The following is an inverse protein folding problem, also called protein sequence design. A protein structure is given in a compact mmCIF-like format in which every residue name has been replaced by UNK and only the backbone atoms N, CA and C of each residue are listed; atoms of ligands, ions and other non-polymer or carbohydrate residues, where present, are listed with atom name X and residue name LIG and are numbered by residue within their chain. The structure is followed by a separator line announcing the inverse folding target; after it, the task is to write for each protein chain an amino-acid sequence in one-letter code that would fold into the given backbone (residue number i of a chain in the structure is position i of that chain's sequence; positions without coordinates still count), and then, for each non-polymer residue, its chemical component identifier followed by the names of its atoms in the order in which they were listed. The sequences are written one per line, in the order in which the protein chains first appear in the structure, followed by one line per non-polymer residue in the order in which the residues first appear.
data_IF_094478517167
#
_entry.id   IF_094478517167
#
_cell.length_a   1.000
_cell.length_b   1.000
_cell.length_c   1.000
_cell.angle_alpha   90.00
_cell.angle_beta   90.00
_cell.angle_gamma   90.00
#
_symmetry.space_group_name_H-M   'P 1'
#
loop_
_entity.id
_entity.type
_entity.pdbx_description
1 polymer ?
#
# COMPACT_ATOMS: atom_id res chain seq x y z
N UNK A 1 0.11 -15.35 -26.01
CA UNK A 1 1.20 -14.37 -25.59
C UNK A 1 0.63 -13.91 -24.57
N UNK A 2 1.04 -13.87 -23.60
CA UNK A 2 0.38 -12.55 -21.97
C UNK A 2 0.93 -11.58 -22.34
N UNK A 3 0.43 -10.71 -23.23
CA UNK A 3 0.80 -9.11 -23.65
C UNK A 3 1.42 -8.79 -22.07
N UNK A 4 2.52 -8.20 -21.48
CA UNK A 4 3.50 -7.72 -20.41
C UNK A 4 2.31 -6.71 -19.87
N UNK A 5 1.50 -7.47 -19.29
CA UNK A 5 0.66 -6.07 -18.51
C UNK A 5 1.65 -6.28 -17.03
N UNK A 6 2.48 -5.49 -16.95
CA UNK A 6 3.09 -5.64 -15.05
C UNK A 6 2.74 -4.88 -14.42
N UNK A 7 2.45 -6.35 -13.70
CA UNK A 7 2.17 -6.06 -12.26
C UNK A 7 2.57 -4.80 -11.47
N UNK A 8 1.27 -3.93 -11.44
CA UNK A 8 1.96 -2.21 -11.05
C UNK A 8 1.75 -2.61 -9.77
N UNK A 9 2.80 -1.82 -9.35
CA UNK A 9 2.76 -1.39 -7.79
C UNK A 9 3.06 -0.41 -7.63
N UNK A 10 2.47 0.59 -6.02
CA UNK A 10 2.42 1.57 -5.68
C UNK A 10 4.14 1.95 -4.85
N UNK A 11 4.56 2.80 -5.72
CA UNK A 11 5.77 3.71 -4.71
C UNK A 11 5.42 4.48 -3.98
N UNK A 12 5.84 3.65 -2.55
CA UNK A 12 5.17 5.06 -1.57
C UNK A 12 6.84 5.43 -1.38
N UNK A 13 6.62 6.32 -1.81
CA UNK A 13 7.40 8.05 -1.78
C UNK A 13 8.16 8.43 -0.14
N UNK A 14 8.45 7.60 0.60
CA UNK A 14 8.05 7.99 1.81
C UNK A 14 9.38 8.75 2.56
N UNK A 15 10.67 8.76 1.55
CA UNK A 15 11.66 9.79 1.54
C UNK A 15 11.46 11.16 2.76
N UNK A 16 10.19 11.40 3.36
CA UNK A 16 10.36 12.46 4.54
C UNK A 16 10.71 12.21 5.62
N UNK A 17 12.49 12.33 6.21
CA UNK A 17 13.11 12.34 7.30
C UNK A 17 12.30 13.63 8.54
N UNK A 18 11.71 12.85 8.88
CA UNK A 18 10.96 13.50 10.18
C UNK A 18 12.37 14.03 11.08
N UNK A 19 13.22 15.01 10.56
CA UNK A 19 14.29 15.20 11.57
C UNK A 19 13.37 16.08 12.85
N UNK A 20 14.24 15.85 14.15
CA UNK A 20 14.00 16.22 15.50
C UNK A 20 15.02 17.73 15.22
N UNK A 21 14.20 18.32 14.76
CA UNK A 21 15.60 20.16 15.04
C UNK A 21 15.34 20.22 16.53
N UNK A 22 16.39 20.50 17.42
CA UNK A 22 16.38 21.29 18.75
C UNK A 22 16.51 22.66 18.17
N UNK A 23 15.67 23.16 18.29
CA UNK A 23 15.61 24.33 17.36
C UNK A 23 14.57 25.58 18.67
N UNK A 24 15.24 26.96 18.48
CA UNK A 24 14.46 27.70 19.22
C UNK A 24 12.87 28.06 18.12
N UNK A 25 12.43 28.41 19.12
CA UNK A 25 10.86 28.71 18.72
C UNK A 25 10.63 30.16 18.53
N UNK A 26 9.95 30.71 17.78
CA UNK A 26 9.11 32.08 17.74
C UNK A 26 7.22 31.63 18.05
N UNK A 27 6.98 32.36 18.75
CA UNK A 27 5.62 32.30 18.68
C UNK A 27 4.96 33.16 17.65
N UNK A 28 3.77 33.15 16.72
CA UNK A 28 3.66 33.63 16.17
C UNK A 28 2.46 34.29 15.94
N UNK A 29 2.28 36.05 16.10
CA UNK A 29 1.42 36.74 16.21
C UNK A 29 0.73 37.46 14.93
N UNK A 30 0.25 36.35 14.14
CA UNK A 30 0.12 36.33 12.96
C UNK A 30 -0.66 35.47 11.81
N UNK A 31 -1.59 35.41 10.97
CA UNK A 31 -2.68 34.68 10.42
C UNK A 31 -1.92 33.49 10.56
N UNK A 32 -2.54 32.60 11.23
CA UNK A 32 -1.84 30.77 11.46
C UNK A 32 -2.15 30.11 10.16
N UNK A 33 -1.24 29.87 9.45
CA UNK A 33 -1.43 28.41 8.33
C UNK A 33 -2.37 27.38 8.97
N UNK A 34 -2.65 27.47 10.05
CA UNK A 34 -3.61 26.29 10.26
C UNK A 34 -5.15 26.82 10.73
N UNK A 35 -6.13 26.57 10.00
CA UNK A 35 -7.49 27.30 10.43
C UNK A 35 -8.06 26.61 11.52
N UNK A 36 -9.10 27.44 12.10
CA UNK A 36 -9.71 26.81 13.34
C UNK A 36 -10.98 25.86 12.75
N UNK A 37 -10.72 25.87 11.79
CA UNK A 37 -11.83 24.22 11.49
C UNK A 37 -10.88 23.02 11.55
N UNK A 38 -10.25 23.21 11.02
CA UNK A 38 -8.63 22.29 11.08
C UNK A 38 -8.46 21.78 12.60
N UNK A 39 -8.49 23.18 13.69
CA UNK A 39 -8.16 22.52 14.61
C UNK A 39 -9.20 22.22 15.74
N UNK A 40 -10.70 22.70 14.84
CA UNK A 40 -12.13 22.25 15.39
C UNK A 40 -12.04 20.73 15.59
N UNK A 41 -11.58 19.84 14.14
CA UNK A 41 -11.27 18.62 13.45
C UNK A 41 -10.51 17.70 14.40
N UNK A 42 -9.40 18.74 14.99
CA UNK A 42 -8.12 17.73 15.31
C UNK A 42 -9.03 17.09 16.67
N UNK A 43 -9.85 18.29 17.28
CA UNK A 43 -10.21 17.53 18.77
C UNK A 43 -11.44 17.02 18.61
N UNK A 44 -11.99 17.07 17.70
CA UNK A 44 -13.38 15.83 17.28
C UNK A 44 -12.92 14.75 17.30
N UNK A 45 -12.23 14.71 16.21
CA UNK A 45 -11.53 13.11 15.38
C UNK A 45 -10.40 12.62 16.41
N UNK A 46 -9.53 13.34 16.93
CA UNK A 46 -8.80 12.79 17.87
C UNK A 46 -9.22 12.95 19.27
N UNK A 47 -9.74 11.80 20.26
CA UNK A 47 -9.62 12.30 21.94
C UNK A 47 -8.73 12.05 22.24
N UNK A 48 -8.74 12.58 23.49
CA UNK A 48 -7.25 12.52 24.73
C UNK A 48 -6.89 11.54 24.78
N UNK A 49 -5.36 11.29 24.81
CA UNK A 49 -4.81 10.44 25.34
C UNK A 49 -4.81 10.15 26.62
N UNK A 50 -5.10 8.89 27.07
CA UNK A 50 -5.21 8.34 28.24
C UNK A 50 -3.86 7.23 28.86
N UNK A 51 -2.84 7.98 28.24
CA UNK A 51 -1.23 7.86 29.07
C UNK A 51 -0.65 7.86 30.25
N UNK A 52 -1.48 8.39 30.83
CA UNK A 52 -0.44 9.28 32.30
C UNK A 52 0.29 10.56 31.70
N UNK A 53 0.57 11.02 31.08
CA UNK A 53 1.16 12.27 30.50
C UNK A 53 0.62 13.58 30.35
N UNK A 54 0.89 14.43 31.32
CA UNK A 54 0.39 15.37 31.60
C UNK A 54 0.52 16.72 30.49
N UNK A 55 0.15 16.87 29.81
CA UNK A 55 -0.04 17.58 28.49
C UNK A 55 -0.31 19.08 28.34
N UNK A 56 0.02 20.31 27.85
CA UNK A 56 -0.38 21.73 27.63
C UNK A 56 -0.96 21.98 26.26
N UNK A 57 -1.61 22.35 25.84
CA UNK A 57 -2.00 22.74 24.39
C UNK A 57 -1.11 24.21 24.29
N UNK A 58 -0.69 24.23 23.52
CA UNK A 58 0.38 25.91 23.02
C UNK A 58 -0.15 26.51 21.74
N UNK A 59 0.29 27.77 21.30
CA UNK A 59 -0.47 28.51 20.24
C UNK A 59 0.86 28.14 19.39
N UNK A 60 0.49 28.04 18.00
CA UNK A 60 1.40 27.85 16.54
C UNK A 60 2.83 28.20 16.93
N UNK A 61 3.40 27.26 16.82
CA UNK A 61 5.05 27.41 16.83
C UNK A 61 5.67 27.01 15.66
N UNK A 62 6.47 28.44 15.62
CA UNK A 62 7.30 28.00 13.94
C UNK A 62 8.65 27.57 14.42
N UNK A 63 9.42 26.68 13.49
CA UNK A 63 10.90 26.34 13.96
C UNK A 63 11.48 27.41 12.58
N UNK A 64 12.89 26.98 12.79
CA UNK A 64 13.69 27.44 12.26
C UNK A 64 14.10 27.17 10.68
N UNK A 65 13.37 26.20 10.21
CA UNK A 65 13.01 25.14 9.06
C UNK A 65 11.71 25.68 8.73
N UNK A 66 10.96 26.66 8.75
CA UNK A 66 9.72 26.87 8.67
C UNK A 66 8.50 26.07 8.75
N UNK A 67 8.80 24.79 9.45
CA UNK A 67 7.75 23.53 10.12
C UNK A 67 6.99 24.89 10.90
N UNK A 68 5.86 24.15 10.84
CA UNK A 68 4.91 25.45 12.07
C UNK A 68 3.90 23.29 12.33
N UNK A 69 4.28 24.06 13.93
CA UNK A 69 3.37 23.42 14.65
C UNK A 69 2.20 23.80 15.66
N UNK A 70 0.91 22.95 15.53
CA UNK A 70 0.21 23.35 16.92
C UNK A 70 -0.15 22.49 17.44
N UNK A 71 -0.41 22.05 18.57
CA UNK A 71 -0.88 21.10 18.74
C UNK A 71 -0.18 20.88 20.54
N UNK A 72 -0.90 19.65 21.34
CA UNK A 72 -0.47 19.76 22.52
C UNK A 72 1.03 18.34 23.22
N UNK A 73 1.52 19.40 23.77
CA UNK A 73 3.02 19.34 24.05
C UNK A 73 2.80 18.67 25.69
N UNK A 74 3.59 17.85 26.22
CA UNK A 74 4.14 17.45 27.35
C UNK A 74 5.12 18.15 28.71
N UNK A 75 4.54 18.74 29.46
CA UNK A 75 4.76 19.42 30.39
C UNK A 75 6.42 19.56 30.80
N UNK A 76 6.41 18.14 31.07
CA UNK A 76 7.99 17.81 31.71
C UNK A 76 8.99 17.68 30.81
N UNK A 77 8.44 16.76 29.79
CA UNK A 77 9.80 16.99 28.56
C UNK A 77 10.12 18.13 27.46
N UNK A 78 9.03 18.59 27.49
CA UNK A 78 8.55 20.02 25.93
C UNK A 78 8.87 19.54 25.17
N UNK A 79 8.49 18.14 24.67
CA UNK A 79 7.98 17.46 23.29
C UNK A 79 6.56 17.38 22.78
N UNK A 80 6.64 17.01 21.49
CA UNK A 80 5.22 17.13 21.11
C UNK A 80 4.80 15.98 21.68
N UNK A 81 3.19 15.86 22.11
CA UNK A 81 2.69 14.66 22.60
C UNK A 81 1.06 15.01 22.75
N UNK A 82 0.55 13.77 22.38
CA UNK A 82 -1.38 14.25 22.40
C UNK A 82 -1.48 14.46 21.15
N UNK A 83 -2.25 15.46 21.28
CA UNK A 83 -3.27 15.57 19.67
C UNK A 83 -2.04 16.79 18.86
N UNK A 84 -1.63 16.99 17.67
CA UNK A 84 -1.06 17.61 17.12
C UNK A 84 -1.70 18.23 15.25
N UNK A 85 -1.49 19.40 14.92
CA UNK A 85 -1.25 19.81 13.50
C UNK A 85 0.37 19.92 13.67
N UNK A 86 1.22 19.12 12.18
CA UNK A 86 2.32 20.14 11.83
C UNK A 86 2.31 20.00 10.61
N UNK A 87 2.88 21.23 10.08
CA UNK A 87 3.23 22.07 8.67
C UNK A 87 4.56 22.20 8.34
N UNK A 88 5.03 21.31 7.27
CA UNK A 88 6.49 21.29 6.99
C UNK A 88 6.25 22.78 5.79
N UNK A 89 7.30 22.98 5.72
CA UNK A 89 8.35 23.99 4.72
C UNK A 89 7.68 23.37 3.10
N UNK A 90 8.24 22.30 3.09
CA UNK A 90 7.39 22.05 1.59
C UNK A 90 5.75 21.95 1.46
N UNK A 91 5.26 22.31 2.29
CA UNK A 91 3.54 21.87 2.45
C UNK A 91 3.09 20.59 2.87
N UNK A 92 3.49 19.71 3.37
CA UNK A 92 3.12 18.37 3.98
C UNK A 92 2.70 18.91 4.96
N UNK A 93 1.69 18.04 5.38
CA UNK A 93 0.98 17.94 6.54
C UNK A 93 0.45 16.89 7.29
N UNK A 94 1.22 16.71 8.39
CA UNK A 94 0.60 16.02 9.17
C UNK A 94 -0.60 16.04 10.83
N UNK A 95 -1.56 15.47 10.75
CA UNK A 95 -2.85 15.63 11.34
C UNK A 95 -3.28 14.27 12.72
N UNK A 96 -2.66 14.50 13.89
CA UNK A 96 -2.92 12.93 14.69
C UNK A 96 -2.12 12.92 15.63
N UNK A 97 -1.94 12.08 16.30
CA UNK A 97 -1.00 11.63 17.48
C UNK A 97 0.67 11.80 17.48
N UNK A 98 1.06 12.72 18.90
CA UNK A 98 2.62 12.64 18.95
C UNK A 98 2.66 11.87 20.26
N UNK A 99 3.88 11.20 20.02
CA UNK A 99 4.77 10.75 21.30
C UNK A 99 6.05 11.27 21.28
N UNK A 100 6.62 12.09 21.93
CA UNK A 100 8.01 11.93 22.52
C UNK A 100 8.23 12.86 20.50
N UNK A 101 8.42 13.83 20.31
CA UNK A 101 8.03 14.38 18.96
C UNK A 101 7.91 14.17 17.98
N UNK A 102 7.44 12.22 18.04
CA UNK A 102 7.46 11.78 16.60
C UNK A 102 5.84 11.70 16.46
N UNK A 103 5.46 11.02 15.31
CA UNK A 103 3.76 10.91 14.95
C UNK A 103 3.77 9.25 15.76
N UNK A 104 2.74 9.05 16.02
CA UNK A 104 2.19 8.15 16.94
C UNK A 104 0.37 8.04 16.66
N UNK A 105 0.63 6.26 16.81
CA UNK A 105 -0.75 6.11 17.18
C UNK A 105 -1.76 6.51 15.63
N UNK A 106 -2.71 6.92 15.91
CA UNK A 106 -3.18 7.44 14.41
C UNK A 106 -2.82 8.78 13.76
N UNK A 107 -3.11 9.08 12.93
CA UNK A 107 -2.98 9.85 12.25
C UNK A 107 -2.98 9.99 10.66
N UNK A 108 -3.10 11.36 9.55
CA UNK A 108 -3.29 11.56 8.60
C UNK A 108 -2.12 12.37 8.16
N UNK A 109 -1.15 11.54 7.09
CA UNK A 109 -0.32 12.62 6.55
C UNK A 109 -0.64 13.19 4.58
N UNK A 110 -0.33 14.61 4.54
CA UNK A 110 -1.12 14.19 2.98
C UNK A 110 0.64 15.06 2.97
N UNK A 111 0.84 14.44 1.55
CA UNK A 111 2.35 15.19 1.13
C UNK A 111 2.25 16.46 -0.23
N UNK A 112 3.18 16.78 -0.13
CA UNK A 112 3.21 17.51 -0.81
C UNK A 112 2.98 17.98 -2.30
N UNK A 113 3.28 16.35 -2.51
CA UNK A 113 2.68 16.00 -4.36
C UNK A 113 1.04 15.83 -3.75
N UNK A 114 0.32 16.06 -2.61
CA UNK A 114 -1.33 15.44 -2.47
C UNK A 114 -1.59 13.97 -2.49
N UNK A 115 -0.60 12.98 -2.18
CA UNK A 115 -0.78 11.94 -1.96
C UNK A 115 -1.16 11.43 -0.13
N UNK A 116 -1.94 10.39 0.27
CA UNK A 116 -2.68 10.32 1.25
C UNK A 116 -1.83 9.72 2.17
N UNK A 117 -1.15 9.08 2.97
CA UNK A 117 -1.50 8.51 4.37
C UNK A 117 -2.09 8.55 5.17
N UNK A 118 -3.65 7.68 5.48
CA UNK A 118 -4.35 7.56 6.78
C UNK A 118 -4.35 6.54 7.57
N UNK A 119 -3.40 6.02 9.22
CA UNK A 119 -3.50 4.91 8.87
C UNK A 119 -2.77 5.38 10.80
N UNK A 120 -2.28 4.03 11.20
CA UNK A 120 -1.48 3.84 12.02
C UNK A 120 0.10 4.33 11.78
N UNK A 121 1.19 4.52 13.05
CA UNK A 121 2.21 5.37 13.22
C UNK A 121 2.88 4.81 14.38
N UNK A 122 4.03 4.54 14.07
CA UNK A 122 4.97 4.47 15.23
C UNK A 122 5.85 4.80 14.72
N UNK A 123 6.30 5.59 15.99
CA UNK A 123 7.92 6.69 15.90
C UNK A 123 8.19 7.50 14.43
N UNK A 124 7.13 8.12 13.85
CA UNK A 124 6.97 8.85 12.44
C UNK A 124 7.15 7.84 11.49
N UNK A 125 6.86 6.68 11.72
CA UNK A 125 6.41 5.55 10.40
C UNK A 125 4.58 5.21 10.53
N UNK A 126 4.74 4.83 8.96
CA UNK A 126 3.04 4.41 8.81
C UNK A 126 3.40 2.69 9.50
N UNK A 127 2.94 2.27 10.02
CA UNK A 127 2.52 1.02 11.22
C UNK A 127 1.29 0.44 11.34
N UNK A 128 0.80 -0.80 11.54
CA UNK A 128 -0.13 -0.84 11.46
C UNK A 128 -1.46 -1.34 10.79
N UNK A 129 -2.39 -0.56 10.42
CA UNK A 129 -3.58 -0.91 9.69
C UNK A 129 -3.71 0.91 8.87
N UNK A 130 -3.62 0.93 7.85
CA UNK A 130 -3.59 2.15 7.00
C UNK A 130 -4.17 2.19 5.59
N UNK A 131 -4.14 3.31 5.21
CA UNK A 131 -4.57 3.36 3.49
C UNK A 131 -3.57 4.26 3.29
N UNK A 132 -3.27 4.13 1.68
CA UNK A 132 -2.47 5.27 0.83
C UNK A 132 -3.33 5.48 -0.11
N UNK A 133 -3.40 6.57 -0.50
CA UNK A 133 -3.33 7.12 -1.42
C UNK A 133 -3.29 8.30 -2.28
N UNK A 134 -2.68 7.35 -3.74
CA UNK A 134 -2.30 8.74 -4.81
C UNK A 134 -2.89 9.51 -5.35
N UNK A 135 -2.64 10.50 -6.19
CA UNK A 135 -3.24 11.78 -6.40
C UNK A 135 -3.81 10.96 -7.97
N UNK A 136 -3.14 9.86 -8.57
CA UNK A 136 -3.55 9.69 -9.83
C UNK A 136 -5.10 8.50 -9.62
N UNK A 137 -5.16 8.43 -8.02
CA UNK A 137 -6.54 7.56 -7.94
C UNK A 137 -5.65 5.94 -7.28
N UNK A 138 -4.74 5.78 -8.24
CA UNK A 138 -4.19 4.29 -6.78
C UNK A 138 -4.34 4.77 -5.19
N UNK A 139 -4.77 3.65 -4.94
CA UNK A 139 -4.94 3.35 -3.45
C UNK A 139 -4.67 2.01 -2.85
N UNK A 140 -3.91 1.67 -1.59
CA UNK A 140 -3.71 0.81 -0.81
C UNK A 140 -4.48 0.39 -0.11
N UNK A 141 -4.70 -0.38 0.98
CA UNK A 141 -5.75 -0.64 2.27
C UNK A 141 -5.11 -1.68 2.76
N UNK A 142 -4.36 -1.60 4.19
CA UNK A 142 -3.58 -2.77 4.51
C UNK A 142 -2.85 -2.64 5.88
N UNK A 143 -2.04 -3.93 6.06
CA UNK A 143 -0.77 -3.58 7.43
C UNK A 143 -0.05 -3.02 6.47
N UNK A 144 0.78 -2.22 7.46
CA UNK A 144 2.32 -1.73 7.37
C UNK A 144 2.93 -1.76 8.49
N UNK A 145 4.67 -2.08 7.93
CA UNK A 145 5.44 -2.27 8.86
C UNK A 145 6.63 -1.22 7.98
N UNK A 146 7.20 -0.41 9.32
CA UNK A 146 7.87 1.06 9.23
C UNK A 146 8.09 1.32 7.47
N UNK A 147 6.88 2.03 6.98
CA UNK A 147 6.68 2.36 6.00
C UNK A 147 6.74 1.46 4.60
N UNK A 148 6.79 0.41 4.96
CA UNK A 148 6.34 -0.26 4.16
C UNK A 148 5.24 -1.39 4.06
N UNK A 149 4.45 -1.58 2.98
CA UNK A 149 3.63 -2.98 2.80
C UNK A 149 3.85 -4.01 3.33
N UNK A 150 2.86 -4.53 4.22
CA UNK A 150 3.45 -6.04 5.03
C UNK A 150 2.48 -6.46 5.01
N UNK A 151 2.12 -7.89 5.54
CA UNK A 151 0.95 -9.03 6.04
C UNK A 151 -0.53 -8.99 4.51
N UNK A 152 -1.52 -8.79 5.37
CA UNK A 152 -2.71 -8.50 4.11
C UNK A 152 -2.88 -7.04 3.43
N UNK A 153 -3.35 -6.92 2.63
CA UNK A 153 -3.37 -5.74 1.57
C UNK A 153 -4.82 -5.93 0.54
N UNK A 154 -5.00 -4.39 0.33
CA UNK A 154 -5.94 -4.45 -0.72
C UNK A 154 -5.59 -3.14 -1.88
N UNK A 155 -5.00 -3.57 -2.99
CA UNK A 155 -4.81 -2.74 -3.68
C UNK A 155 -5.38 -2.56 -4.73
N UNK A 156 -5.85 -1.33 -5.60
CA UNK A 156 -6.56 -0.62 -6.36
C UNK A 156 -6.29 0.11 -7.03
N UNK A 157 -6.45 0.08 -8.95
CA UNK A 157 -6.02 1.16 -9.80
C UNK A 157 -6.88 1.84 -10.73
N UNK A 158 -7.07 3.07 -10.77
CA UNK A 158 -8.47 4.22 -11.54
C UNK A 158 -8.85 2.84 -12.70
N UNK A 159 -7.57 2.18 -13.84
CA UNK A 159 -8.51 1.33 -14.33
C UNK A 159 -9.37 0.33 -14.41
N UNK A 160 -9.37 -0.08 -12.49
CA UNK A 160 -10.72 -0.89 -12.50
C UNK A 160 -9.88 -2.50 -11.74
N UNK A 161 -8.61 -2.39 -12.26
CA UNK A 161 -7.67 -3.37 -11.90
C UNK A 161 -7.67 -3.56 -10.40
N UNK A 162 -7.37 -4.61 -9.21
CA UNK A 162 -6.91 -4.66 -8.27
C UNK A 162 -6.47 -6.29 -8.17
N UNK A 163 -6.03 -6.24 -6.57
CA UNK A 163 -5.11 -6.60 -6.07
C UNK A 163 -5.60 -7.50 -4.42
N UNK A 164 -5.58 -8.30 -3.98
CA UNK A 164 -6.06 -8.85 -2.69
C UNK A 164 -4.69 -10.01 -2.44
N UNK A 165 -4.15 -9.96 -1.36
CA UNK A 165 -3.28 -10.73 -1.17
C UNK A 165 -2.01 -10.09 0.30
N UNK A 166 -1.10 -11.32 -0.07
CA UNK A 166 0.04 -10.94 1.14
C UNK A 166 1.11 -10.14 0.37
N UNK A 167 1.65 -9.40 1.39
CA UNK A 167 3.06 -8.03 1.40
C UNK A 167 3.60 -8.39 2.23
N UNK A 168 5.17 -8.22 1.60
CA UNK A 168 6.46 -8.33 2.28
C UNK A 168 7.54 -6.86 2.21
N UNK A 169 7.62 -6.26 3.00
CA UNK A 169 8.60 -5.40 2.55
C UNK A 169 7.65 -4.31 1.35
N UNK A 170 7.14 -3.82 0.89
CA UNK A 170 6.21 -3.57 -0.07
C UNK A 170 6.25 -4.26 -1.27
N UNK A 171 6.22 -5.30 -0.84
CA UNK A 171 6.42 -6.37 -2.30
C UNK A 171 5.00 -7.33 -2.40
N UNK A 172 4.41 -7.71 -3.43
CA UNK A 172 3.40 -8.78 -3.54
C UNK A 172 4.23 -9.96 -3.50
N UNK A 173 3.54 -10.97 -2.04
CA UNK A 173 4.09 -11.80 -1.76
C UNK A 173 3.10 -13.13 -1.55
N UNK A 174 3.55 -14.31 -1.22
CA UNK A 174 2.18 -15.54 -0.78
C UNK A 174 1.37 -15.88 -1.85
N UNK A 175 0.49 -15.82 -1.15
CA UNK A 175 -0.95 -15.88 -1.39
C UNK A 175 -1.76 -14.41 -2.08
N UNK A 176 -2.22 -14.62 -2.75
CA UNK A 176 -2.63 -13.44 -3.30
C UNK A 176 -3.82 -13.37 -4.98
N UNK A 177 -4.69 -12.97 -5.06
CA UNK A 177 -5.96 -12.50 -6.42
C UNK A 177 -5.35 -11.38 -7.33
N UNK A 178 -4.93 -10.78 -8.35
CA UNK A 178 -4.99 -10.25 -9.29
C UNK A 178 -6.31 -10.24 -10.18
N UNK A 179 -6.93 -8.99 -10.28
CA UNK A 179 -8.01 -8.87 -11.33
C UNK A 179 -7.68 -7.62 -12.07
N UNK A 180 -7.35 -8.17 -13.18
CA UNK A 180 -7.19 -7.09 -14.55
C UNK A 180 -8.47 -6.06 -15.13
N UNK A 181 -7.97 -5.07 -15.53
CA UNK A 181 -9.17 -4.36 -15.89
C UNK A 181 -10.41 -4.89 -17.28
N UNK A 182 -9.27 -5.84 -17.99
CA UNK A 182 -9.69 -6.89 -19.37
C UNK A 182 -10.56 -7.91 -18.70
N UNK A 183 -10.62 -7.62 -17.74
CA UNK A 183 -11.33 -9.11 -16.90
C UNK A 183 -10.28 -10.11 -16.65
N UNK A 184 -9.67 -10.21 -16.54
CA UNK A 184 -8.74 -11.39 -16.79
C UNK A 184 -8.52 -11.31 -15.12
N UNK A 185 -8.10 -12.40 -14.69
CA UNK A 185 -7.63 -12.88 -13.32
C UNK A 185 -6.46 -13.95 -13.19
N UNK A 186 -5.27 -13.66 -12.03
CA UNK A 186 -4.76 -14.44 -11.77
C UNK A 186 -5.24 -14.88 -10.05
N UNK A 187 -5.09 -15.86 -9.44
CA UNK A 187 -5.60 -16.65 -7.98
C UNK A 187 -4.35 -17.42 -8.23
N UNK A 188 -2.87 -17.29 -7.01
CA UNK A 188 -2.37 -18.25 -7.05
C UNK A 188 -0.96 -17.34 -6.44
N UNK A 189 0.31 -17.80 -6.12
CA UNK A 189 1.44 -17.44 -5.44
C UNK A 189 2.42 -16.35 -5.91
N UNK A 190 3.05 -15.47 -5.43
CA UNK A 190 3.33 -14.17 -5.78
C UNK A 190 4.63 -14.36 -5.09
N UNK A 191 5.93 -13.87 -5.79
CA UNK A 191 6.84 -13.72 -5.17
C UNK A 191 7.47 -12.57 -6.15
N UNK A 192 8.53 -11.21 -5.12
CA UNK A 192 8.86 -10.21 -5.25
C UNK A 192 8.31 -9.46 -6.32
N UNK A 193 6.82 -9.31 -6.27
CA UNK A 193 5.70 -8.97 -7.38
C UNK A 193 5.51 -9.64 -8.79
N UNK A 194 5.50 -10.66 -8.67
CA UNK A 194 5.80 -11.44 -10.07
C UNK A 194 4.67 -13.03 -9.29
N UNK A 195 3.54 -13.30 -10.21
CA UNK A 195 3.46 -14.46 -10.44
C UNK A 195 4.20 -15.31 -10.54
N UNK A 196 4.39 -16.41 -9.32
CA UNK A 196 5.70 -17.81 -9.30
C UNK A 196 5.18 -18.59 -8.57
N UNK A 197 5.58 -19.55 -8.60
CA UNK A 197 4.80 -20.82 -8.38
C UNK A 197 3.45 -21.18 -8.32
N UNK A 198 2.35 -21.67 -7.67
CA UNK A 198 1.56 -22.48 -8.21
C UNK A 198 0.35 -21.34 -8.46
N UNK A 199 -0.53 -21.32 -9.66
CA UNK A 199 -1.53 -20.77 -9.71
C UNK A 199 -2.63 -20.86 -11.21
N UNK A 200 -3.82 -20.25 -10.66
CA UNK A 200 -4.62 -20.16 -11.75
C UNK A 200 -5.19 -18.94 -12.33
N UNK A 201 -4.69 -18.94 -13.82
CA UNK A 201 -4.89 -17.58 -14.75
C UNK A 201 -6.10 -17.95 -15.36
N UNK A 202 -6.96 -16.95 -15.21
CA UNK A 202 -8.08 -17.20 -16.23
C UNK A 202 -8.40 -16.08 -16.95
N UNK A 203 -8.35 -15.83 -18.57
CA UNK A 203 -8.56 -14.76 -19.42
C UNK A 203 -9.83 -13.94 -19.50
N UNK A 204 -9.75 -13.03 -19.80
CA UNK A 204 -11.26 -12.23 -20.22
C UNK A 204 -12.02 -13.15 -21.59
N UNK A 205 -11.17 -14.08 -22.27
CA UNK A 205 -12.18 -15.02 -22.96
C UNK A 205 -12.71 -16.26 -22.29
N UNK A 206 -11.92 -16.29 -21.13
CA UNK A 206 -12.49 -17.71 -20.38
C UNK A 206 -11.66 -18.49 -21.01
N UNK A 207 -10.43 -18.54 -21.45
CA UNK A 207 -9.64 -19.40 -21.20
C UNK A 207 -9.11 -19.80 -19.76
N UNK A 208 -8.18 -21.12 -19.84
CA UNK A 208 -7.91 -20.69 -17.80
C UNK A 208 -6.19 -22.21 -18.44
N UNK A 209 -5.94 -21.15 -17.37
CA UNK A 209 -4.10 -22.48 -16.85
C UNK A 209 -4.23 -22.20 -15.37
N UNK A 210 -4.02 -23.62 -15.28
CA UNK A 210 -3.68 -24.00 -13.70
C UNK A 210 -2.58 -25.07 -13.71
N UNK A 211 -1.52 -24.49 -13.42
CA UNK A 211 -0.10 -25.11 -13.25
C UNK A 211 0.93 -24.15 -12.29
N UNK A 212 2.11 -24.28 -12.94
CA UNK A 212 2.86 -23.62 -12.42
C UNK A 212 3.78 -22.32 -13.52
N UNK A 213 4.49 -21.70 -12.27
CA UNK A 213 4.37 -20.37 -13.23
C UNK A 213 6.17 -20.12 -12.59
N UNK A 214 6.62 -19.26 -13.60
CA UNK A 214 8.01 -19.23 -13.14
C UNK A 214 7.63 -16.81 -13.69
N UNK A 215 8.12 -16.06 -12.91
CA UNK A 215 8.38 -14.58 -13.28
C UNK A 215 7.25 -14.21 -14.25
N UNK A 216 6.13 -14.52 -13.82
CA UNK A 216 5.16 -14.67 -14.44
C UNK A 216 5.03 -14.94 -16.27
N UNK A 217 5.35 -16.33 -16.03
CA UNK A 217 5.42 -17.13 -17.29
C UNK A 217 4.82 -18.19 -17.11
N UNK A 218 4.07 -18.75 -17.89
CA UNK A 218 4.09 -20.83 -17.55
C UNK A 218 4.74 -21.63 -17.68
N UNK A 219 5.39 -22.12 -16.85
CA UNK A 219 6.60 -23.22 -16.84
C UNK A 219 5.96 -24.65 -15.61
N UNK A 220 6.71 -25.41 -15.99
CA UNK A 220 6.25 -26.90 -15.46
C UNK A 220 5.23 -27.45 -16.06
N UNK A 221 4.58 -28.06 -15.04
CA UNK A 221 3.13 -29.24 -15.44
C UNK A 221 2.27 -28.09 -15.12
N UNK A 222 1.44 -28.04 -16.34
CA UNK A 222 0.23 -27.24 -16.53
C UNK A 222 -1.00 -27.86 -17.47
N UNK A 223 -2.21 -27.44 -16.74
CA UNK A 223 -3.58 -27.54 -17.70
C UNK A 223 -4.12 -26.39 -18.06
N UNK A 224 -3.78 -26.46 -19.47
CA UNK A 224 -4.90 -25.39 -20.17
C UNK A 224 -6.18 -26.01 -20.73
N UNK A 225 -7.47 -25.48 -20.57
CA UNK A 225 -8.65 -25.16 -20.92
C UNK A 225 -9.31 -23.81 -21.29
N UNK A 226 -9.97 -24.85 -22.35
CA UNK A 226 -10.72 -23.51 -23.44
C UNK A 226 -12.16 -23.30 -23.26
N UNK A 227 -12.86 -22.33 -23.71
CA UNK A 227 -14.11 -22.14 -23.06
C UNK A 227 -15.25 -23.33 -23.76
N UNK A 228 -14.54 -24.33 -25.27
CA UNK A 228 -15.26 -25.15 -25.95
C UNK A 228 -14.95 -26.38 -25.20
N UNK A 229 -14.09 -26.42 -23.96
CA UNK A 229 -14.11 -27.49 -23.15
C UNK A 229 -12.92 -28.41 -23.58
N UNK A 230 -11.95 -27.86 -24.80
CA UNK A 230 -10.74 -28.49 -24.70
C UNK A 230 -10.07 -28.54 -24.23
N UNK A 231 -9.02 -29.23 -24.04
CA UNK A 231 -8.10 -29.47 -22.90
C UNK A 231 -6.46 -29.66 -23.06
N UNK A 232 -5.79 -29.02 -22.81
CA UNK A 232 -4.53 -29.61 -22.90
C UNK A 232 -3.35 -29.53 -21.65
N UNK A 233 -2.95 -30.80 -21.13
CA UNK A 233 -2.03 -31.37 -19.90
C UNK A 233 -0.78 -31.55 -20.66
N UNK A 234 0.07 -30.84 -20.19
CA UNK A 234 1.64 -31.14 -20.67
C UNK A 234 2.31 -30.14 -19.83
N UNK A 235 3.57 -30.39 -20.19
CA UNK A 235 4.74 -29.23 -19.79
C UNK A 235 5.07 -27.97 -20.32
N UNK A 236 5.28 -26.85 -19.74
CA UNK A 236 5.28 -25.35 -20.47
C UNK A 236 6.99 -24.86 -20.17
N UNK A 237 7.57 -24.37 -20.94
CA UNK A 237 8.60 -23.45 -20.32
C UNK A 237 8.30 -22.04 -21.44
N UNK A 238 8.53 -21.48 -20.63
CA UNK A 238 8.55 -19.79 -21.29
C UNK A 238 7.04 -19.64 -21.82
N UNK A 239 6.19 -19.99 -21.13
CA UNK A 239 4.84 -19.60 -21.99
C UNK A 239 4.00 -20.55 -23.28
N UNK A 240 5.38 -21.44 -23.37
CA UNK A 240 5.05 -21.98 -24.69
C UNK A 240 5.10 -23.98 -24.21
N UNK A 241 4.40 -24.61 -25.08
CA UNK A 241 4.17 -26.04 -24.76
C UNK A 241 5.32 -26.76 -24.99
N UNK A 242 5.77 -27.57 -24.36
CA UNK A 242 7.61 -28.03 -24.64
C UNK A 242 7.29 -29.60 -24.02
N UNK A 243 7.89 -30.37 -24.74
CA UNK A 243 7.96 -32.21 -24.75
C UNK A 243 6.43 -32.59 -24.58
N UNK A 244 6.65 -33.87 -23.94
CA UNK A 244 5.54 -33.81 -23.58
C UNK A 244 4.05 -34.02 -23.62
N UNK A 245 3.10 -33.65 -24.29
CA UNK A 245 1.43 -33.49 -23.60
C UNK A 245 0.42 -34.38 -24.17
N UNK A 246 -0.89 -34.21 -23.88
CA UNK A 246 -2.22 -34.68 -24.05
C UNK A 246 -3.55 -33.79 -24.65
N UNK A 247 -3.48 -33.73 -25.37
CA UNK A 247 -4.46 -32.62 -25.89
C UNK A 247 -6.17 -33.63 -25.80
N UNK A 248 -7.15 -32.98 -25.57
CA UNK A 248 -8.01 -33.84 -25.41
C UNK A 248 -9.05 -32.81 -26.25
N UNK A 249 -10.49 -33.32 -26.63
CA UNK A 249 -11.58 -33.16 -27.06
C UNK A 249 -12.75 -32.83 -26.56
N UNK A 250 -13.80 -32.32 -26.81
CA UNK A 250 -15.17 -32.50 -25.98
C UNK A 250 -15.48 -33.44 -26.46
N UNK A 251 -15.27 -34.49 -27.26
CA UNK A 251 -16.10 -35.59 -27.98
C UNK A 251 -15.01 -36.81 -27.43
N UNK A 252 -14.27 -36.55 -26.38
CA UNK A 252 -13.16 -37.79 -25.96
C UNK A 252 -12.14 -38.27 -26.57
N UNK A 253 -11.96 -37.60 -28.31
CA UNK A 253 -10.84 -37.62 -28.86
C UNK A 253 -10.22 -37.30 -27.94
N UNK A 254 -8.64 -37.91 -28.06
CA UNK A 254 -7.29 -38.02 -27.49
C UNK A 254 -6.13 -37.93 -28.65
N UNK A 255 -5.17 -36.60 -28.80
CA UNK A 255 -3.67 -36.60 -29.06
C UNK A 255 -2.74 -36.86 -28.31
N UNK A 256 -1.67 -37.46 -28.13
CA UNK A 256 -0.63 -37.88 -27.31
C UNK A 256 0.45 -37.54 -28.07
N UNK A 257 1.61 -36.29 -27.98
CA UNK A 257 3.06 -36.33 -28.31
C UNK A 257 4.25 -35.07 -27.92
N UNK A 258 4.76 -34.87 -28.50
CA UNK A 258 5.94 -34.05 -28.02
C UNK A 258 5.57 -33.05 -29.44
#
# INVERSE_FOLDING_TARGET
MLTRNKLKTLKTNNNQNFRSANTKFTTLDGESKISDEEIKNLFSEYPPLNDGVNVTLRKSVEYENKAIYYGEWNVETNEKHGRGIQIWSDGSKYTGYWKNDKANKKGKLIHSDGDIYEGEWLDDKAHGNGTYQHTDGAKYQGQWIADKQGGHGVETWPDGSSYVGEYQNGKKCGKGKFQWADGSSYEGDFFDNNINGKGTYTWGDKRKYVGDWENNKMQGEGVFTWPDKRKYVGHYVNDKKDGYGVFEWPDGRKFKGM
#
